data_IF_260973823104
#
_entry.id   IF_260973823104
#
_cell.length_a   1.000
_cell.length_b   1.000
_cell.length_c   1.000
_cell.angle_alpha   90.00
_cell.angle_beta   90.00
_cell.angle_gamma   90.00
#
_symmetry.space_group_name_H-M   'P 1'
#
loop_
_entity.id
_entity.type
_entity.pdbx_description
1 polymer ?
#
# COMPACT_ATOMS: atom_id res chain seq x y z
N UNK A 1 9.92 -1.10 5.12
CA UNK A 1 10.85 -1.45 4.30
C UNK A 1 11.87 -0.18 3.01
N UNK A 2 12.69 -0.41 2.26
CA UNK A 2 13.50 0.77 1.82
C UNK A 2 12.56 1.61 1.05
N UNK A 3 11.58 0.94 0.34
CA UNK A 3 10.81 2.15 -0.29
C UNK A 3 10.20 3.47 0.46
N UNK A 4 9.23 2.68 1.38
CA UNK A 4 8.60 3.45 2.31
C UNK A 4 9.54 4.83 3.23
N UNK A 5 10.93 3.87 3.47
CA UNK A 5 11.40 5.20 3.75
C UNK A 5 11.74 6.10 3.25
N UNK A 6 12.37 5.92 2.04
CA UNK A 6 12.59 6.49 0.59
C UNK A 6 11.45 7.83 0.37
N UNK A 7 10.44 7.16 0.30
CA UNK A 7 8.99 7.93 0.36
C UNK A 7 8.79 8.99 1.36
N UNK A 8 9.38 8.71 2.51
CA UNK A 8 8.75 9.27 3.93
C UNK A 8 10.17 10.48 3.59
N UNK A 9 11.11 10.18 2.92
CA UNK A 9 12.36 11.15 2.92
C UNK A 9 11.96 12.28 1.94
N UNK A 10 11.24 12.04 0.85
CA UNK A 10 10.58 12.75 -0.21
C UNK A 10 9.31 13.46 0.01
N UNK A 11 8.75 13.47 1.56
CA UNK A 11 7.49 13.85 2.07
C UNK A 11 6.44 13.43 1.48
N UNK A 12 6.48 12.40 1.07
CA UNK A 12 5.40 11.58 0.40
C UNK A 12 4.56 11.05 1.76
N UNK A 13 3.12 11.40 1.12
CA UNK A 13 2.00 11.08 2.88
C UNK A 13 1.30 9.54 2.17
N UNK A 14 1.41 8.78 0.68
CA UNK A 14 0.75 7.35 0.66
C UNK A 14 1.81 6.84 -0.66
N UNK A 15 1.88 5.42 -0.46
CA UNK A 15 2.43 4.31 -1.61
C UNK A 15 0.91 3.74 -2.00
N UNK A 16 1.16 4.17 -3.09
CA UNK A 16 -0.40 2.99 -3.83
C UNK A 16 0.48 2.08 -5.15
N UNK A 17 -0.39 1.20 -4.99
CA UNK A 17 0.09 -0.27 -5.83
C UNK A 17 -1.01 -0.43 -6.61
N UNK A 18 -1.22 -1.07 -7.90
CA UNK A 18 -2.56 -2.03 -8.46
C UNK A 18 -1.99 -2.65 -8.92
N UNK A 19 -2.89 -4.03 -8.42
CA UNK A 19 -1.67 -5.09 -8.35
C UNK A 19 -3.23 -6.23 -9.46
N UNK A 20 -3.10 -7.25 -9.49
CA UNK A 20 -4.03 -8.40 -9.81
C UNK A 20 -4.42 -9.19 -8.44
N UNK A 21 -5.40 -9.31 -8.37
CA UNK A 21 -6.39 -9.73 -7.50
C UNK A 21 -5.78 -11.40 -7.49
N UNK A 22 -5.53 -11.90 -8.53
CA UNK A 22 -4.84 -13.36 -8.38
C UNK A 22 -3.49 -13.70 -7.74
N UNK A 23 -2.73 -12.29 -7.42
CA UNK A 23 -1.83 -12.38 -6.35
C UNK A 23 -1.35 -12.55 -5.23
N UNK A 24 -2.09 -13.68 -4.44
CA UNK A 24 -2.88 -13.56 -3.36
C UNK A 24 -1.25 -13.72 -2.67
N UNK A 25 -0.16 -14.18 -2.76
CA UNK A 25 1.27 -14.17 -2.16
C UNK A 25 1.89 -12.64 -1.53
N UNK A 26 1.31 -12.01 -2.64
CA UNK A 26 2.21 -10.82 -2.74
C UNK A 26 1.63 -10.01 -1.36
N UNK A 27 0.06 -9.85 -1.74
CA UNK A 27 -1.00 -9.35 -1.41
C UNK A 27 -1.18 -9.63 0.45
N UNK A 28 -0.97 -10.52 0.52
CA UNK A 28 -0.54 -11.22 1.81
C UNK A 28 0.38 -10.54 2.51
N UNK A 29 1.82 -10.58 1.75
CA UNK A 29 3.02 -10.38 2.44
C UNK A 29 3.28 -8.76 2.90
N UNK A 30 1.93 -8.22 1.70
CA UNK A 30 1.93 -6.39 1.61
C UNK A 30 1.09 -5.92 2.74
N UNK A 31 0.40 -7.18 3.43
CA UNK A 31 -0.55 -6.82 4.13
C UNK A 31 0.51 -6.45 5.69
N UNK A 32 1.09 -7.66 5.69
CA UNK A 32 2.21 -7.64 6.95
C UNK A 32 2.97 -6.91 6.56
N UNK A 33 3.27 -6.41 5.71
CA UNK A 33 4.22 -4.94 5.45
C UNK A 33 3.53 -3.62 6.03
N UNK A 34 2.12 -3.24 6.59
CA UNK A 34 1.01 -2.41 6.74
C UNK A 34 0.84 -1.77 6.31
N UNK A 35 0.77 -2.39 4.30
CA UNK A 35 -0.16 -1.82 3.52
C UNK A 35 -2.30 -2.48 3.30
N UNK A 36 -2.83 -1.95 3.07
CA UNK A 36 -3.78 -1.79 3.14
C UNK A 36 -4.66 -2.57 2.07
N UNK A 37 -5.25 -3.24 1.53
CA UNK A 37 -5.95 -3.91 0.21
C UNK A 37 -7.45 -3.13 0.06
N UNK A 38 -7.81 -3.01 -1.30
CA UNK A 38 -9.19 -2.64 -1.61
C UNK A 38 -9.70 -3.11 -3.08
N UNK A 39 -10.77 -3.29 -3.01
CA UNK A 39 -10.70 -3.65 -4.62
C UNK A 39 -10.84 -2.52 -5.44
N UNK A 40 -10.52 -2.41 -6.83
CA UNK A 40 -10.45 -1.26 -7.89
C UNK A 40 -11.41 -1.64 -7.99
N UNK A 41 -12.13 -0.17 -7.80
CA UNK A 41 -13.67 0.15 -8.59
C UNK A 41 -14.32 -0.25 -9.93
N UNK A 42 -12.76 -0.04 -11.12
CA UNK A 42 -13.44 -0.11 -11.90
C UNK A 42 -13.06 -1.37 -12.70
N UNK A 43 -12.31 -2.33 -12.29
CA UNK A 43 -11.72 -3.38 -12.74
C UNK A 43 -11.56 -4.56 -11.21
N UNK A 44 -12.68 -5.35 -11.40
CA UNK A 44 -12.86 -6.25 -10.46
C UNK A 44 -11.62 -7.37 -10.28
N UNK A 45 -10.81 -7.74 -11.25
CA UNK A 45 -9.56 -8.59 -11.50
C UNK A 45 -8.34 -7.95 -10.89
N UNK A 46 -8.41 -6.49 -10.48
CA UNK A 46 -7.46 -5.54 -9.73
C UNK A 46 -7.77 -5.34 -8.45
N UNK A 47 -6.86 -5.07 -7.64
CA UNK A 47 -6.97 -4.46 -6.09
C UNK A 47 -5.83 -3.38 -6.39
N UNK A 48 -6.07 -2.15 -5.71
CA UNK A 48 -5.63 -1.49 -4.60
C UNK A 48 -4.53 -1.20 -3.37
N UNK A 49 -3.46 -1.11 -3.33
CA UNK A 49 -3.08 -1.83 -1.98
C UNK A 49 -2.00 -0.54 -1.99
N UNK A 50 -2.74 0.07 -0.71
CA UNK A 50 -2.21 1.82 -0.15
C UNK A 50 -1.83 1.59 1.14
N UNK A 51 -0.68 1.99 1.51
CA UNK A 51 0.15 2.37 2.74
C UNK A 51 0.39 3.91 2.81
N UNK A 52 -0.72 4.94 4.13
CA UNK A 52 -0.16 5.87 4.16
C UNK A 52 1.06 5.78 5.06
N UNK A 53 2.12 6.49 4.96
CA UNK A 53 3.42 7.06 5.50
C UNK A 53 3.46 7.95 6.73
N UNK A 54 2.01 8.65 6.76
CA UNK A 54 1.89 9.56 7.91
C UNK A 54 1.50 8.45 9.06
N UNK A 55 2.79 8.41 9.50
CA UNK A 55 2.80 8.40 11.32
C UNK A 55 1.76 9.53 11.75
N UNK A 56 0.74 9.27 12.29
CA UNK A 56 -0.03 10.57 12.63
C UNK A 56 0.74 10.95 14.01
N UNK A 57 1.38 12.21 14.47
CA UNK A 57 2.38 12.55 15.78
C UNK A 57 0.85 12.64 16.43
N UNK A 58 1.23 11.61 17.52
CA UNK A 58 0.32 11.78 19.28
C UNK A 58 1.27 12.97 19.71
N UNK A 59 -0.09 13.58 19.70
CA UNK A 59 -0.19 15.00 20.11
C UNK A 59 -0.32 14.20 21.72
#
# INVERSE_FOLDING_TARGET
SYIAKYAEELGLHTIESIENRENQAAIELEREMGFTVAAYPDDPTLVLVRRDLRSRPAE
#
